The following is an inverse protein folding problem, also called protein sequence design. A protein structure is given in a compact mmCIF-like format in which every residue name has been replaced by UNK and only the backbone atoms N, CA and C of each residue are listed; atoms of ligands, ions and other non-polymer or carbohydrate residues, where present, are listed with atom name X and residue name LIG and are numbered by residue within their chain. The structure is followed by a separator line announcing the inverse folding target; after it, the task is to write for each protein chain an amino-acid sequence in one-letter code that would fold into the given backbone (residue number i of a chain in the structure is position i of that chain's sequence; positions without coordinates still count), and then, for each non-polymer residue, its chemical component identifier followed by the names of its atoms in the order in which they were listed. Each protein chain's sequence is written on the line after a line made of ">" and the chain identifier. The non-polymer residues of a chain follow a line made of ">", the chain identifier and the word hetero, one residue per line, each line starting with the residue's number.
data_IF_055667184469
#
_entry.id   IF_055667184469
#
_cell.length_a   1.000
_cell.length_b   1.000
_cell.length_c   1.000
_cell.angle_alpha   90.00
_cell.angle_beta   90.00
_cell.angle_gamma   90.00
#
_symmetry.space_group_name_H-M   'P 1'
#
loop_
_entity.id
_entity.type
_entity.pdbx_description
1 polymer ?
#
# COMPACT_ATOMS: atom_id res chain seq x y z
N UNK A 1 -29.38 -26.61 36.96
CA UNK A 1 -29.72 -28.20 36.66
C UNK A 1 -30.15 -28.09 35.47
N UNK A 2 -29.18 -28.86 34.50
CA UNK A 2 -29.76 -28.84 33.61
C UNK A 2 -30.45 -30.00 32.97
N UNK A 3 -31.56 -30.69 32.38
CA UNK A 3 -32.12 -31.54 32.21
C UNK A 3 -32.96 -31.04 30.25
N UNK A 4 -31.95 -31.07 29.26
CA UNK A 4 -32.31 -32.14 28.56
C UNK A 4 -33.50 -32.92 27.70
N UNK A 5 -33.32 -32.40 26.00
CA UNK A 5 -34.24 -33.79 24.81
C UNK A 5 -34.17 -32.70 23.70
N UNK A 6 -33.52 -33.10 23.05
CA UNK A 6 -32.86 -34.39 21.97
C UNK A 6 -34.31 -34.10 20.76
N UNK A 7 -33.65 -33.70 19.87
CA UNK A 7 -33.82 -34.14 18.56
C UNK A 7 -32.76 -34.35 17.71
N UNK A 8 -32.29 -35.32 17.36
CA UNK A 8 -30.47 -36.02 16.06
C UNK A 8 -31.37 -36.42 15.06
N UNK A 9 -31.36 -35.62 13.95
CA UNK A 9 -31.28 -36.56 12.74
C UNK A 9 -29.85 -36.15 11.79
N UNK A 10 -28.76 -36.74 11.48
CA UNK A 10 -28.36 -37.96 10.67
C UNK A 10 -28.41 -37.12 9.31
N UNK A 11 -27.17 -36.99 8.88
CA UNK A 11 -26.14 -37.74 8.17
C UNK A 11 -25.22 -37.44 8.00
N UNK A 12 -24.01 -38.39 8.12
CA UNK A 12 -22.89 -37.91 7.73
C UNK A 12 -22.38 -37.91 6.43
N UNK A 13 -21.76 -36.90 5.86
CA UNK A 13 -20.88 -36.97 4.73
C UNK A 13 -19.41 -37.13 5.19
N UNK A 14 -18.42 -37.83 5.58
CA UNK A 14 -17.06 -37.90 5.85
C UNK A 14 -16.43 -36.87 6.01
N UNK A 15 -16.27 -35.72 6.24
CA UNK A 15 -14.84 -35.10 6.68
C UNK A 15 -13.58 -35.98 6.92
N UNK A 16 -12.77 -36.55 6.06
CA UNK A 16 -11.59 -37.24 6.54
C UNK A 16 -10.64 -36.06 7.00
N UNK A 17 -10.69 -35.39 8.60
CA UNK A 17 -9.64 -34.85 9.36
C UNK A 17 -8.52 -35.11 9.29
N UNK A 18 -7.61 -35.77 8.32
CA UNK A 18 -6.17 -36.56 8.57
C UNK A 18 -4.98 -35.43 9.16
N UNK A 19 -5.07 -35.14 10.78
CA UNK A 19 -3.82 -34.65 11.59
C UNK A 19 -2.20 -34.96 10.59
N UNK A 20 -1.42 -34.07 9.54
CA UNK A 20 -0.76 -34.23 9.35
C UNK A 20 0.12 -32.70 9.05
N UNK A 21 0.68 -32.39 9.75
CA UNK A 21 1.88 -31.25 9.80
C UNK A 21 2.52 -31.13 8.09
N UNK A 22 1.97 -30.69 7.52
CA UNK A 22 3.06 -30.39 6.49
C UNK A 22 2.80 -29.10 5.23
N UNK A 23 4.06 -27.85 5.57
CA UNK A 23 3.67 -27.37 4.58
C UNK A 23 2.69 -27.35 3.45
N UNK A 24 2.13 -26.90 3.26
CA UNK A 24 0.79 -26.92 1.53
C UNK A 24 1.62 -26.42 0.75
N UNK A 25 2.47 -26.84 0.08
CA UNK A 25 3.22 -26.42 -1.23
C UNK A 25 2.36 -26.03 -2.01
N UNK A 26 2.37 -24.53 -2.50
CA UNK A 26 0.92 -23.85 -3.09
C UNK A 26 1.45 -24.27 -4.23
N UNK A 27 1.04 -25.42 -4.96
CA UNK A 27 0.94 -25.67 -6.61
C UNK A 27 -0.53 -24.90 -6.97
N UNK A 28 -0.51 -24.16 -7.08
CA UNK A 28 -1.94 -23.40 -7.97
C UNK A 28 -1.79 -23.86 -9.04
N UNK A 29 -2.82 -24.31 -9.58
CA UNK A 29 -3.34 -24.95 -10.32
C UNK A 29 -3.52 -23.66 -11.30
N UNK A 30 -2.74 -23.56 -12.73
CA UNK A 30 -2.59 -22.60 -13.27
C UNK A 30 -3.94 -22.39 -14.29
N UNK A 31 -4.97 -21.43 -13.97
CA UNK A 31 -6.11 -20.75 -14.40
C UNK A 31 -5.12 -20.43 -16.11
N UNK A 32 -5.46 -20.77 -17.11
CA UNK A 32 -4.88 -19.69 -18.15
C UNK A 32 -5.63 -18.60 -18.69
N UNK A 33 -4.76 -17.63 -18.26
CA UNK A 33 -4.81 -16.36 -18.35
C UNK A 33 -4.47 -15.42 -16.88
N UNK A 34 -3.71 -15.53 -16.10
CA UNK A 34 -2.94 -15.20 -15.13
C UNK A 34 -1.82 -15.11 -15.31
N UNK A 35 -1.69 -13.49 -15.96
CA UNK A 35 0.37 -13.39 -16.39
C UNK A 35 0.53 -13.15 -15.18
N UNK A 36 1.37 -14.19 -13.90
CA UNK A 36 1.78 -13.89 -13.18
C UNK A 36 3.61 -13.11 -13.15
N UNK A 37 3.04 -12.14 -13.14
CA UNK A 37 3.74 -11.00 -12.96
C UNK A 37 4.98 -11.60 -11.87
N UNK A 38 6.62 -11.84 -12.39
CA UNK A 38 7.24 -12.48 -11.52
C UNK A 38 7.73 -11.39 -10.20
N UNK A 39 7.93 -12.10 -9.26
CA UNK A 39 8.18 -11.03 -7.78
C UNK A 39 9.09 -9.92 -7.72
N UNK A 40 10.10 -10.01 -9.12
CA UNK A 40 10.94 -8.62 -9.73
C UNK A 40 10.29 -7.98 -10.42
N UNK A 41 9.42 -8.16 -11.16
CA UNK A 41 8.72 -7.09 -12.14
C UNK A 41 7.88 -6.64 -10.70
N UNK A 42 7.02 -6.87 -10.26
CA UNK A 42 6.20 -6.27 -9.24
C UNK A 42 7.02 -5.46 -8.28
N UNK A 43 8.58 -6.00 -7.70
CA UNK A 43 9.41 -4.94 -7.12
C UNK A 43 9.61 -3.47 -8.16
N UNK A 44 9.49 -3.95 -9.60
CA UNK A 44 10.26 -2.72 -10.21
C UNK A 44 8.64 -2.01 -10.30
N UNK A 45 8.02 -2.37 -10.11
CA UNK A 45 6.45 -1.40 -10.61
C UNK A 45 6.45 -0.78 -9.61
N UNK A 46 6.62 -1.27 -8.11
CA UNK A 46 6.25 -0.14 -7.14
C UNK A 46 7.78 0.48 -6.92
N UNK A 47 9.12 0.15 -7.10
CA UNK A 47 9.75 1.09 -7.26
C UNK A 47 10.09 2.29 -7.92
N UNK A 48 8.83 1.85 -9.07
CA UNK A 48 9.08 3.07 -9.93
C UNK A 48 7.85 4.35 -9.53
N UNK A 49 6.81 3.53 -8.76
CA UNK A 49 5.79 3.92 -8.29
C UNK A 49 6.14 4.92 -7.32
N UNK A 50 7.21 4.33 -6.22
CA UNK A 50 7.38 5.38 -5.05
C UNK A 50 8.67 6.30 -5.69
N UNK A 51 9.46 6.13 -6.85
CA UNK A 51 10.33 7.46 -7.35
C UNK A 51 8.84 8.66 -8.01
N UNK A 52 8.31 8.08 -8.74
CA UNK A 52 7.26 8.98 -8.96
C UNK A 52 6.49 9.86 -7.96
N UNK A 53 6.27 9.57 -6.96
CA UNK A 53 6.00 9.96 -5.74
C UNK A 53 6.73 11.23 -5.45
N UNK A 54 8.01 10.46 -5.13
CA UNK A 54 9.32 11.18 -4.34
C UNK A 54 9.87 12.45 -5.07
N UNK A 55 9.46 12.29 -6.37
CA UNK A 55 9.74 13.45 -7.79
C UNK A 55 9.20 14.60 -7.52
N UNK A 56 7.54 14.10 -7.44
CA UNK A 56 6.63 14.73 -7.80
C UNK A 56 6.55 15.98 -6.44
N UNK A 57 6.96 15.09 -5.37
CA UNK A 57 7.14 16.27 -3.87
C UNK A 57 8.10 17.09 -4.23
N UNK A 58 9.75 16.56 -4.84
CA UNK A 58 10.73 17.49 -5.01
C UNK A 58 10.16 18.49 -5.77
N UNK A 59 9.44 18.13 -6.81
CA UNK A 59 9.41 19.19 -7.95
C UNK A 59 8.51 20.39 -7.28
N UNK A 60 7.58 20.09 -6.27
CA UNK A 60 6.86 20.76 -5.20
C UNK A 60 7.75 22.04 -4.22
N UNK A 61 8.84 20.95 -3.53
CA UNK A 61 9.41 22.01 -2.98
C UNK A 61 10.51 22.61 -3.94
N UNK A 62 11.04 21.77 -5.20
CA UNK A 62 11.80 22.97 -6.05
C UNK A 62 11.10 24.57 -6.71
N UNK A 63 9.90 24.28 -7.12
CA UNK A 63 9.01 25.02 -7.27
C UNK A 63 8.65 26.41 -6.30
N UNK A 64 9.21 26.36 -4.49
CA UNK A 64 8.93 26.97 -3.82
C UNK A 64 10.17 27.67 -3.14
N UNK A 65 11.52 27.20 -3.89
CA UNK A 65 12.62 27.54 -3.77
C UNK A 65 13.62 26.77 -2.98
N UNK A 66 13.31 24.95 -3.14
CA UNK A 66 14.22 24.37 -2.47
C UNK A 66 15.34 23.79 -3.74
N UNK A 67 16.30 24.00 -3.78
CA UNK A 67 17.47 23.59 -5.11
C UNK A 67 18.95 22.62 -4.06
N UNK A 68 18.24 21.32 -4.39
CA UNK A 68 19.42 20.39 -4.00
C UNK A 68 20.96 20.52 -4.13
N UNK A 69 20.69 20.94 -5.74
CA UNK A 69 22.01 20.88 -6.24
C UNK A 69 22.82 22.64 -6.36
N UNK A 70 21.87 23.24 -6.06
CA UNK A 70 22.18 24.99 -6.23
C UNK A 70 22.67 25.51 -5.13
N UNK A 71 22.48 26.71 -5.07
CA UNK A 71 23.30 27.29 -4.53
C UNK A 71 22.97 26.67 -2.49
N UNK A 72 23.85 26.47 -2.13
CA UNK A 72 23.39 26.33 -0.49
C UNK A 72 23.30 27.39 0.96
N UNK A 73 23.43 28.47 0.39
CA UNK A 73 23.56 29.89 1.12
C UNK A 73 22.61 29.81 1.94
N UNK A 74 21.17 29.48 2.01
CA UNK A 74 20.44 29.71 2.78
C UNK A 74 19.74 28.04 3.06
N UNK A 75 20.55 27.17 3.24
CA UNK A 75 20.54 26.02 3.90
C UNK A 75 20.85 25.87 5.10
N UNK A 76 19.90 25.64 5.96
CA UNK A 76 18.60 24.63 6.01
C UNK A 76 16.94 25.52 5.98
N UNK A 77 17.15 26.73 6.09
CA UNK A 77 16.12 27.80 5.77
C UNK A 77 15.23 27.50 4.44
N UNK A 78 15.76 27.14 3.42
CA UNK A 78 14.96 26.86 2.19
C UNK A 78 13.94 25.59 2.41
N UNK A 79 14.32 24.89 2.96
CA UNK A 79 13.58 23.47 2.74
C UNK A 79 12.62 23.38 3.79
N UNK A 80 12.58 24.11 4.54
CA UNK A 80 11.78 24.74 5.70
C UNK A 80 10.30 25.46 5.45
N UNK A 81 11.02 26.32 4.37
CA UNK A 81 10.37 27.67 3.64
C UNK A 81 9.74 26.81 2.68
N UNK A 82 10.32 26.31 1.92
CA UNK A 82 9.27 25.79 0.78
C UNK A 82 8.34 24.43 1.26
N UNK A 83 8.68 23.87 2.31
CA UNK A 83 7.79 22.75 3.13
C UNK A 83 7.06 23.70 3.38
N UNK A 84 6.74 24.73 4.33
CA UNK A 84 6.15 25.65 4.54
C UNK A 84 4.78 25.53 3.68
N UNK A 85 5.36 26.69 2.15
CA UNK A 85 4.72 26.88 1.07
C UNK A 85 3.57 25.31 0.44
N UNK A 86 4.88 24.60 0.31
CA UNK A 86 3.90 23.05 -0.14
C UNK A 86 2.61 23.10 0.92
N UNK A 87 2.94 22.78 2.21
CA UNK A 87 1.98 22.58 2.93
C UNK A 87 0.83 23.23 3.29
N UNK A 88 1.10 24.75 2.69
CA UNK A 88 -0.37 25.86 3.20
C UNK A 88 -0.84 25.30 1.78
N UNK A 89 -0.49 25.04 0.31
CA UNK A 89 -0.64 24.57 -0.66
C UNK A 89 -1.52 23.36 -1.00
N UNK A 90 -1.11 22.32 -0.42
CA UNK A 90 -1.45 21.42 0.00
C UNK A 90 -3.24 21.63 1.02
N UNK A 91 -3.17 22.52 2.17
CA UNK A 91 -4.25 22.69 2.54
C UNK A 91 -5.21 23.66 2.11
N UNK A 92 -4.88 24.49 1.10
CA UNK A 92 -5.62 24.79 0.51
C UNK A 92 -6.66 24.17 -0.50
N UNK A 93 -5.99 23.33 -1.20
CA UNK A 93 -6.18 22.27 -2.31
C UNK A 93 -7.39 21.74 -1.74
N UNK A 94 -7.04 20.83 -0.54
CA UNK A 94 -7.82 19.96 0.71
C UNK A 94 -9.26 20.63 1.07
N UNK A 95 -9.04 22.21 1.38
CA UNK A 95 -10.07 23.04 1.65
C UNK A 95 -11.06 23.32 0.69
N UNK A 96 -10.73 23.35 -0.74
CA UNK A 96 -11.21 23.81 -1.91
C UNK A 96 -11.69 22.13 -2.21
N UNK A 97 -11.74 21.23 -2.21
CA UNK A 97 -11.90 19.57 -2.23
C UNK A 97 -13.29 19.34 -0.87
N UNK A 98 -13.57 20.38 -0.26
CA UNK A 98 -14.41 19.90 1.01
C UNK A 98 -15.68 20.79 1.08
N UNK A 99 -15.54 21.87 0.04
CA UNK A 99 -16.50 23.50 -0.13
C UNK A 99 -17.64 22.59 -1.65
N UNK A 100 -18.64 21.88 -1.29
CA UNK A 100 -20.08 21.55 -2.03
C UNK A 100 -20.32 22.57 -2.12
#
# INVERSE_FOLDING_TARGET
>A
MFQIRAVSAAIVASIGIGLAWAPVSMAQTAAPGAVASTPKEVKKAQSKAARAKKNAELKDLEKNGYQPGGDQQNYPQNIQEAQRKVDAEKAAKGKAASAP
#
